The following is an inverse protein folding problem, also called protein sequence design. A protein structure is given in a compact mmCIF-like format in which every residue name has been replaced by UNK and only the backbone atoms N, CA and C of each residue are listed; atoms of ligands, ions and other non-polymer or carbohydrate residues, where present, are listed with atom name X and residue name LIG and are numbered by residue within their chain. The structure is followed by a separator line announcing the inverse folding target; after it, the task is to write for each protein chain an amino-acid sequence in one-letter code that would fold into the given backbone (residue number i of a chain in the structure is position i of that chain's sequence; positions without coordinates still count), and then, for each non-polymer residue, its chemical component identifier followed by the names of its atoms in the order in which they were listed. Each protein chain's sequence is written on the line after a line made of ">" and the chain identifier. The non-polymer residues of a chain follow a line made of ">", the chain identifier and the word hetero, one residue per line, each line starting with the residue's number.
data_IF_708417810691
#
_entry.id   IF_708417810691
#
_cell.length_a   1.000
_cell.length_b   1.000
_cell.length_c   1.000
_cell.angle_alpha   90.00
_cell.angle_beta   90.00
_cell.angle_gamma   90.00
#
_symmetry.space_group_name_H-M   'P 1'
#
loop_
_entity.id
_entity.type
_entity.pdbx_description
1 polymer ?
#
# COMPACT_ATOMS: atom_id res chain seq x y z
N UNK A 1 6.36 16.90 6.14
CA UNK A 1 5.40 17.29 5.21
C UNK A 1 4.33 18.58 5.45
N UNK A 2 4.29 19.35 4.25
CA UNK A 2 3.67 20.79 5.17
C UNK A 2 2.21 20.22 4.99
N UNK A 3 1.79 21.03 5.95
CA UNK A 3 0.27 21.17 6.82
C UNK A 3 -0.54 21.04 5.37
N UNK A 4 -0.06 22.44 4.10
CA UNK A 4 -0.72 22.16 3.31
C UNK A 4 -1.38 21.64 2.75
N UNK A 5 -0.28 20.55 2.35
CA UNK A 5 -0.82 19.43 1.59
C UNK A 5 -1.87 18.32 2.42
N UNK A 6 -1.81 18.20 3.56
CA UNK A 6 -2.43 17.66 4.19
C UNK A 6 -4.41 18.83 4.20
N UNK A 7 -4.26 19.82 4.29
CA UNK A 7 -5.43 20.78 4.61
C UNK A 7 -6.74 20.73 3.28
N UNK A 8 -5.77 20.29 2.40
CA UNK A 8 -6.34 19.80 1.08
C UNK A 8 -7.23 18.83 0.62
N UNK A 9 -6.91 17.99 1.74
CA UNK A 9 -7.62 16.50 1.41
C UNK A 9 -9.04 16.56 2.51
N UNK A 10 -9.98 15.85 1.74
CA UNK A 10 -10.88 15.19 2.40
C UNK A 10 -11.07 14.32 3.63
N UNK A 11 -10.52 14.52 4.96
CA UNK A 11 -10.51 13.41 5.65
C UNK A 11 -11.23 12.36 5.87
N UNK A 12 -12.47 13.31 5.49
CA UNK A 12 -13.81 11.31 5.68
C UNK A 12 -13.60 10.62 4.63
N UNK A 13 -13.23 10.33 3.83
CA UNK A 13 -12.67 9.57 2.82
C UNK A 13 -11.12 8.93 2.99
N UNK A 14 -10.55 9.56 3.82
CA UNK A 14 -8.90 9.37 3.67
C UNK A 14 -8.76 8.76 5.01
N UNK A 15 -7.84 7.72 5.20
CA UNK A 15 -7.25 7.09 6.78
C UNK A 15 -5.95 7.32 6.07
N UNK A 16 -5.24 6.76 7.35
CA UNK A 16 -3.51 6.94 7.55
C UNK A 16 -3.66 5.68 7.93
N UNK A 17 -2.73 5.08 7.41
CA UNK A 17 -1.99 3.61 7.81
C UNK A 17 -0.08 3.47 7.78
N UNK A 18 0.12 2.27 7.66
CA UNK A 18 1.63 2.05 7.86
C UNK A 18 2.23 0.63 7.29
N UNK A 19 3.00 0.79 5.99
CA UNK A 19 3.36 -0.39 5.56
C UNK A 19 4.49 -1.00 6.46
N UNK A 20 3.95 -2.31 6.86
CA UNK A 20 4.13 -2.85 8.03
C UNK A 20 5.79 -3.19 7.42
N UNK A 21 6.77 -3.21 8.62
CA UNK A 21 7.64 -3.47 8.94
C UNK A 21 8.64 -4.85 8.07
N UNK A 22 7.72 -5.62 7.86
CA UNK A 22 8.17 -6.78 6.83
C UNK A 22 7.29 -6.99 5.82
N UNK A 23 7.26 -6.22 5.64
CA UNK A 23 6.17 -6.06 4.52
C UNK A 23 6.92 -5.24 2.99
N UNK A 24 7.75 -6.01 2.47
CA UNK A 24 8.71 -5.47 0.92
C UNK A 24 7.82 -5.91 -0.14
N UNK A 25 6.64 -5.87 -0.02
CA UNK A 25 6.00 -6.24 -1.28
C UNK A 25 6.27 -5.43 -2.30
N UNK A 26 6.20 -4.15 -2.05
CA UNK A 26 6.06 -2.43 -3.05
C UNK A 26 7.73 -1.57 -3.17
N UNK A 27 8.34 -2.33 -2.36
CA UNK A 27 9.72 -2.11 -2.09
C UNK A 27 9.91 -1.96 -4.15
N UNK A 28 11.07 -0.68 -4.10
CA UNK A 28 11.47 0.48 -3.37
C UNK A 28 10.25 1.51 -3.70
N UNK A 29 9.10 1.11 -4.40
CA UNK A 29 8.32 2.53 -4.03
C UNK A 29 7.23 2.58 -2.60
N UNK A 30 7.25 1.68 -1.62
CA UNK A 30 6.77 1.98 -1.06
C UNK A 30 7.86 1.18 0.46
N UNK A 31 8.00 1.70 1.12
CA UNK A 31 9.44 1.06 1.69
C UNK A 31 8.42 0.90 3.71
N UNK A 32 8.90 -0.38 3.95
CA UNK A 32 8.77 -0.82 5.56
C UNK A 32 8.77 0.90 6.36
N UNK A 33 7.68 0.59 7.15
CA UNK A 33 7.72 1.73 8.02
C UNK A 33 7.00 2.63 7.13
N UNK A 34 6.95 2.93 6.20
CA UNK A 34 5.98 4.21 5.88
C UNK A 34 4.55 4.66 6.32
N UNK A 35 4.41 5.86 6.46
CA UNK A 35 3.34 6.23 6.49
C UNK A 35 2.22 6.19 4.64
N UNK A 36 1.62 5.72 4.93
CA UNK A 36 0.43 5.59 3.96
C UNK A 36 -0.87 6.23 3.74
N UNK A 37 -1.21 7.21 3.13
CA UNK A 37 -2.69 7.85 3.11
C UNK A 37 -3.39 6.66 1.77
N UNK A 38 -4.58 6.14 2.58
CA UNK A 38 -5.65 5.27 2.07
C UNK A 38 -7.37 5.86 1.55
N UNK A 39 -7.52 6.17 0.47
CA UNK A 39 -8.72 6.13 0.11
C UNK A 39 -9.70 5.06 0.07
N UNK A 40 -10.44 5.27 0.87
CA UNK A 40 -11.54 4.03 1.31
C UNK A 40 -12.73 4.00 0.28
N UNK A 41 -12.79 4.77 -0.47
CA UNK A 41 -14.05 5.03 -1.28
C UNK A 41 -13.09 4.34 -2.56
N UNK A 42 -12.15 3.56 -2.52
CA UNK A 42 -11.45 3.14 -3.94
C UNK A 42 -11.21 1.51 -3.44
N UNK A 43 -12.13 0.82 -3.41
CA UNK A 43 -11.84 -0.34 -3.11
C UNK A 43 -12.12 -1.73 -4.14
N UNK A 44 -12.27 -1.05 -5.44
CA UNK A 44 -12.68 -1.77 -6.39
C UNK A 44 -11.44 -2.11 -7.11
N UNK A 45 -11.07 -3.77 -7.54
CA UNK A 45 -9.47 -3.81 -8.12
C UNK A 45 -9.70 -3.41 -9.49
N UNK A 46 -8.84 -3.08 -9.99
CA UNK A 46 -8.86 -2.38 -11.25
C UNK A 46 -7.82 -2.99 -11.97
N UNK A 47 -7.90 -3.85 -12.60
CA UNK A 47 -6.85 -4.91 -13.64
C UNK A 47 -6.25 -4.57 -14.65
N UNK A 48 -6.71 -3.21 -15.14
CA UNK A 48 -6.36 -2.83 -16.67
C UNK A 48 -5.99 -1.18 -16.32
N UNK A 49 -5.37 -0.71 -17.45
CA UNK A 49 -6.22 0.89 -17.38
C UNK A 49 -4.89 1.96 -17.33
N UNK A 50 -3.72 1.38 -16.63
CA UNK A 50 -2.54 1.71 -16.40
C UNK A 50 -1.55 1.86 -17.63
N UNK A 51 -0.82 2.94 -17.74
CA UNK A 51 0.53 3.31 -18.78
C UNK A 51 1.79 2.68 -18.21
N UNK A 52 2.06 2.64 -16.77
CA UNK A 52 3.28 2.89 -16.58
C UNK A 52 3.33 1.83 -14.96
N UNK A 53 4.38 1.26 -14.63
CA UNK A 53 4.01 0.59 -12.92
C UNK A 53 3.84 2.06 -12.38
N UNK A 54 3.90 3.57 -12.70
CA UNK A 54 3.93 4.32 -11.44
C UNK A 54 2.08 4.72 -11.79
N UNK A 55 1.41 4.54 -12.32
CA UNK A 55 0.22 4.33 -12.55
C UNK A 55 -1.04 3.75 -11.98
N UNK A 56 -0.07 2.30 -11.78
CA UNK A 56 -0.45 1.39 -11.37
C UNK A 56 -1.24 1.32 -10.08
N UNK A 57 -2.31 0.92 -9.62
CA UNK A 57 -3.26 1.00 -8.27
C UNK A 57 -2.14 0.59 -7.49
N UNK A 58 -1.78 0.45 -6.29
CA UNK A 58 -1.24 0.15 -5.08
C UNK A 58 -2.53 -0.30 -4.12
N UNK A 59 -3.11 -1.13 -3.31
CA UNK A 59 -4.09 -1.58 -2.51
C UNK A 59 -3.50 -1.72 -1.06
N UNK A 60 -4.41 -1.26 -0.19
CA UNK A 60 -3.76 -1.19 1.22
C UNK A 60 -5.12 -2.50 1.07
N UNK A 61 -4.47 -3.75 2.15
CA UNK A 61 -5.65 -4.97 2.08
C UNK A 61 -5.35 -5.38 3.66
N UNK A 62 -6.44 -6.10 3.97
CA UNK A 62 -6.30 -6.72 5.61
C UNK A 62 -6.61 -8.45 5.16
N UNK A 63 -5.70 -9.32 5.82
CA UNK A 63 -5.81 -10.73 5.83
C UNK A 63 -5.83 -10.96 7.19
N UNK A 64 -5.65 -12.03 6.89
CA UNK A 64 -5.85 -12.80 8.69
C UNK A 64 -4.60 -12.52 9.70
N UNK A 65 -3.23 -12.07 9.00
CA UNK A 65 -1.75 -12.29 9.92
C UNK A 65 -1.83 -10.66 9.92
N UNK A 66 -2.96 -9.52 9.39
CA UNK A 66 -2.60 -7.97 9.32
C UNK A 66 -3.01 -7.53 8.26
N UNK A 67 -1.97 -6.38 7.88
CA UNK A 67 -2.25 -5.97 6.32
C UNK A 67 -0.77 -5.91 5.59
N UNK A 68 -1.49 -5.48 4.41
CA UNK A 68 -0.12 -5.85 3.10
C UNK A 68 -0.38 -4.78 1.90
N UNK A 69 0.38 -3.76 2.00
CA UNK A 69 0.09 -3.08 0.24
C UNK A 69 0.95 -3.85 -0.95
N UNK A 70 0.06 -3.99 -1.98
CA UNK A 70 0.59 -4.63 -3.20
C UNK A 70 -0.30 -4.37 -4.32
N UNK A 71 0.50 -4.37 -5.47
CA UNK A 71 -0.44 -4.40 -6.38
C UNK A 71 -1.29 -5.45 -6.52
N UNK A 72 -2.79 -5.41 -7.45
CA UNK A 72 -3.52 -6.52 -7.04
C UNK A 72 -4.50 -6.85 -9.02
N UNK A 73 -4.53 -8.08 -9.30
CA UNK A 73 -5.67 -8.56 -10.03
C UNK A 73 -6.57 -9.66 -9.67
N UNK A 74 -7.93 -9.34 -9.86
CA UNK A 74 -8.81 -9.88 -9.80
C UNK A 74 -9.21 -10.59 -10.37
N UNK A 75 -9.51 -11.87 -10.59
CA UNK A 75 -9.75 -12.80 -11.37
C UNK A 75 -11.08 -14.21 -10.53
N UNK A 76 -12.21 -13.68 -10.65
CA UNK A 76 -13.47 -14.58 -10.23
C UNK A 76 -13.66 -13.72 -8.71
N UNK A 77 -13.38 -14.99 -7.81
CA UNK A 77 -12.71 -14.88 -6.24
C UNK A 77 -11.19 -14.94 -6.10
N UNK A 78 -10.47 -15.02 -7.46
CA UNK A 78 -8.81 -14.79 -6.49
C UNK A 78 -8.74 -13.37 -6.70
N UNK A 79 -7.43 -13.16 -5.75
CA UNK A 79 -6.82 -11.63 -5.61
C UNK A 79 -5.82 -12.08 -5.77
N UNK A 80 -5.12 -12.06 -6.66
CA UNK A 80 -3.56 -12.26 -6.41
C UNK A 80 -2.71 -10.92 -6.67
N UNK A 81 -1.72 -10.73 -5.15
CA UNK A 81 -1.09 -9.73 -5.02
C UNK A 81 0.14 -10.07 -5.96
N UNK A 82 0.76 -8.82 -6.82
CA UNK A 82 1.68 -8.95 -7.30
C UNK A 82 3.02 -7.71 -6.95
N UNK A 83 3.70 -7.89 -6.02
CA UNK A 83 5.02 -7.55 -5.90
C UNK A 83 5.56 -6.88 -6.32
N UNK A 84 6.18 -5.96 -6.02
CA UNK A 84 7.10 -4.79 -7.55
C UNK A 84 8.12 -5.87 -7.80
N UNK A 85 8.41 -5.74 -9.06
CA UNK A 85 9.58 -6.54 -9.57
C UNK A 85 10.79 -6.43 -8.89
N UNK A 86 11.49 -5.07 -8.29
CA UNK A 86 12.91 -5.20 -7.55
C UNK A 86 12.32 -6.11 -6.01
N UNK A 87 11.10 -6.60 -5.35
CA UNK A 87 11.07 -7.16 -4.45
C UNK A 87 11.44 -8.14 -4.47
N UNK A 88 12.08 -9.01 -3.65
CA UNK A 88 12.00 -10.34 -3.60
C UNK A 88 11.01 -10.89 -3.06
N UNK A 89 9.59 -10.62 -3.00
CA UNK A 89 8.88 -11.34 -2.34
C UNK A 89 7.84 -12.22 -4.08
N UNK A 90 7.14 -13.17 -3.01
CA UNK A 90 6.60 -13.99 -4.20
C UNK A 90 5.48 -13.26 -4.52
N UNK A 91 4.54 -13.78 -5.58
CA UNK A 91 3.38 -13.27 -5.58
C UNK A 91 2.40 -14.44 -5.13
N UNK A 92 1.23 -14.25 -4.36
CA UNK A 92 0.16 -14.94 -3.74
C UNK A 92 -0.34 -14.97 -3.95
N UNK A 93 -1.63 -15.69 -4.09
CA UNK A 93 -2.84 -15.26 -3.79
C UNK A 93 -4.02 -15.97 -2.89
N UNK A 94 -5.10 -14.98 -2.72
CA UNK A 94 -5.72 -15.13 -1.58
C UNK A 94 -7.82 -15.00 -1.98
N UNK A 95 -8.42 -15.69 -1.39
CA UNK A 95 -9.69 -15.65 -1.94
C UNK A 95 -10.22 -14.25 -1.34
N UNK A 96 -11.09 -13.57 -2.10
CA UNK A 96 -11.83 -12.32 -1.63
C UNK A 96 -12.76 -12.43 -2.02
N UNK A 97 -13.79 -12.06 -0.97
CA UNK A 97 -13.52 -11.31 -0.06
C UNK A 97 -13.07 -12.45 1.64
N UNK A 98 -12.59 -13.32 1.50
CA UNK A 98 -12.74 -14.06 2.44
C UNK A 98 -11.64 -14.21 3.62
N UNK A 99 -10.69 -14.92 2.71
CA UNK A 99 -9.24 -14.25 3.08
C UNK A 99 -8.62 -13.26 3.20
N UNK A 100 -9.06 -12.35 2.28
CA UNK A 100 -8.38 -10.87 2.53
C UNK A 100 -9.35 -9.24 1.66
N UNK A 101 -9.37 -8.89 2.47
CA UNK A 101 -10.39 -7.76 2.01
C UNK A 101 -8.95 -6.01 1.83
N UNK A 102 -9.97 -5.61 -0.03
CA UNK A 102 -9.54 -4.35 0.16
C UNK A 102 -9.99 -3.33 0.54
N UNK A 103 -9.05 -2.75 1.50
CA UNK A 103 -9.43 -2.17 2.39
C UNK A 103 -9.40 -0.27 1.46
N UNK A 104 -8.55 -0.07 0.78
CA UNK A 104 -8.68 0.98 -0.16
C UNK A 104 -7.34 1.12 -0.89
N UNK A 105 -7.59 2.33 -1.76
CA UNK A 105 -6.22 1.97 -2.76
C UNK A 105 -5.15 3.32 -1.95
N UNK A 106 -4.02 2.97 -2.05
CA UNK A 106 -3.06 4.10 -1.62
C UNK A 106 -3.07 5.09 -2.54
N UNK A 107 -2.91 6.29 -2.09
CA UNK A 107 -2.84 7.34 -2.74
C UNK A 107 -1.82 8.68 -2.30
N UNK A 108 -1.20 8.30 -1.42
CA UNK A 108 0.19 9.12 -0.68
C UNK A 108 0.83 8.32 0.17
N UNK A 109 1.96 8.93 0.16
CA UNK A 109 2.90 7.94 1.27
C UNK A 109 4.03 9.30 1.73
N UNK A 110 4.61 9.09 2.56
CA UNK A 110 5.46 9.77 3.63
C UNK A 110 6.68 9.43 4.10
N UNK A 111 7.26 9.47 3.96
CA UNK A 111 8.74 9.16 4.72
C UNK A 111 8.67 9.94 5.78
N UNK A 112 9.15 9.17 6.86
CA UNK A 112 9.36 9.69 8.14
C UNK A 112 10.94 9.99 8.42
N UNK A 113 11.46 10.92 7.67
CA UNK A 113 13.10 11.25 7.55
C UNK A 113 13.43 11.51 9.15
N UNK A 114 12.79 12.23 10.10
CA UNK A 114 13.09 12.22 11.27
C UNK A 114 13.66 10.57 11.89
N UNK A 115 13.11 9.86 11.89
CA UNK A 115 12.94 8.94 12.37
C UNK A 115 14.24 8.21 11.49
N UNK A 116 14.66 8.18 10.46
CA UNK A 116 15.81 7.55 9.61
C UNK A 116 17.07 7.83 10.33
N UNK A 117 17.61 10.03 10.56
CA UNK A 117 17.97 10.25 11.12
C UNK A 117 18.67 9.79 12.54
N UNK A 118 17.81 9.37 13.68
CA UNK A 118 18.04 8.88 14.67
C UNK A 118 18.52 7.46 14.71
N UNK A 119 18.17 6.68 13.84
CA UNK A 119 18.01 5.17 13.79
C UNK A 119 19.91 5.03 13.82
N UNK A 120 20.47 5.97 13.22
CA UNK A 120 21.92 5.35 13.32
C UNK A 120 22.67 5.86 14.38
N UNK A 121 21.79 6.79 14.83
CA UNK A 121 23.09 7.30 15.92
C UNK A 121 24.02 6.34 16.66
N UNK A 122 23.25 5.63 16.51
CA UNK A 122 23.32 4.60 16.49
C UNK A 122 24.37 4.45 15.64
N UNK A 123 24.33 4.82 15.04
CA UNK A 123 25.88 4.28 14.49
C UNK A 123 26.59 4.63 14.80
#
# INVERSE_FOLDING_TARGET
>A
MPLDFLSGLDFKRYRYGFVGLEDWSMYPVLQPGSLVLIDESKRKIVNNGWSTEFDRPIYFLEHRNGYICSWCSLVGESLILQPHPASHEKPSVYRHPTEIEVMGQVTGVAMLLEWRKRRPAQT
#
